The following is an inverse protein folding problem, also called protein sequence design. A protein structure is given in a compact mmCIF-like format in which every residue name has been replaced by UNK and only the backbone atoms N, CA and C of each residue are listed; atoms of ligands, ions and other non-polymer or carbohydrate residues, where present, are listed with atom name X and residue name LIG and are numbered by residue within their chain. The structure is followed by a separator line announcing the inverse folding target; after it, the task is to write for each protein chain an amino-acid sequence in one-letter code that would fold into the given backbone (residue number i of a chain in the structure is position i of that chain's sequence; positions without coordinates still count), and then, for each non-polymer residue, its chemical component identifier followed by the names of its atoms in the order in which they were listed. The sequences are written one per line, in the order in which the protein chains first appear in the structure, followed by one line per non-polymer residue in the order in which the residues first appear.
data_IF_451009526865
#
_entry.id   IF_451009526865
#
_cell.length_a   1.000
_cell.length_b   1.000
_cell.length_c   1.000
_cell.angle_alpha   90.00
_cell.angle_beta   90.00
_cell.angle_gamma   90.00
#
_symmetry.space_group_name_H-M   'P 1'
#
loop_
_entity.id
_entity.type
_entity.pdbx_description
1 polymer ?
#
# COMPACT_ATOMS: atom_id res chain seq x y z
N UNK A 1 -20.90 -90.78 -24.56
CA UNK A 1 -21.14 -89.22 -23.70
C UNK A 1 -20.30 -89.30 -22.16
N UNK A 2 -19.21 -88.81 -22.62
CA UNK A 2 -18.34 -88.22 -21.47
C UNK A 2 -17.89 -86.94 -21.60
N UNK A 3 -17.69 -86.41 -20.58
CA UNK A 3 -16.93 -85.00 -19.70
C UNK A 3 -16.45 -84.31 -20.37
N UNK A 4 -16.68 -83.30 -20.10
CA UNK A 4 -16.27 -81.57 -19.53
C UNK A 4 -14.92 -81.90 -19.60
N UNK A 5 -14.04 -80.33 -19.71
CA UNK A 5 -13.45 -79.34 -18.94
C UNK A 5 -12.17 -79.14 -19.11
N UNK A 6 -11.55 -77.93 -20.05
CA UNK A 6 -10.92 -76.67 -19.14
C UNK A 6 -9.50 -77.31 -20.17
N UNK A 7 -9.02 -75.81 -20.34
CA UNK A 7 -7.83 -75.09 -19.84
C UNK A 7 -7.33 -74.36 -20.92
N UNK A 8 -7.25 -72.43 -20.91
CA UNK A 8 -6.07 -71.34 -20.43
C UNK A 8 -5.39 -71.10 -21.54
N UNK A 9 -5.05 -70.22 -22.37
CA UNK A 9 -4.47 -69.65 -23.24
C UNK A 9 -3.46 -68.39 -22.80
N UNK A 10 -1.81 -68.92 -22.64
CA UNK A 10 -1.41 -67.94 -23.05
C UNK A 10 0.17 -68.76 -23.97
N UNK A 11 0.92 -68.30 -23.82
CA UNK A 11 1.76 -67.28 -24.33
C UNK A 11 2.26 -66.77 -25.46
N UNK A 12 2.77 -65.39 -25.45
CA UNK A 12 3.90 -64.49 -25.97
C UNK A 12 4.62 -65.40 -27.37
N UNK A 13 5.39 -64.97 -28.20
CA UNK A 13 6.93 -64.65 -28.34
C UNK A 13 7.36 -63.89 -29.61
N UNK A 14 7.96 -62.74 -29.61
CA UNK A 14 9.68 -62.76 -30.24
C UNK A 14 9.77 -63.21 -31.98
N UNK A 15 9.98 -62.28 -32.79
CA UNK A 15 11.24 -60.88 -33.06
C UNK A 15 11.44 -60.64 -34.38
N UNK A 16 12.02 -59.27 -34.54
CA UNK A 16 12.86 -58.79 -35.30
C UNK A 16 13.29 -58.98 -36.94
N UNK A 17 13.34 -57.96 -37.62
CA UNK A 17 14.05 -57.90 -38.97
C UNK A 17 14.37 -55.64 -38.52
N UNK A 18 15.61 -55.78 -38.88
CA UNK A 18 16.28 -54.65 -39.44
C UNK A 18 16.36 -54.36 -40.52
N UNK A 19 16.17 -52.96 -41.00
CA UNK A 19 17.01 -52.31 -42.35
C UNK A 19 16.67 -50.97 -41.98
N UNK A 20 18.57 -50.13 -42.75
CA UNK A 20 18.74 -48.95 -42.64
C UNK A 20 18.13 -48.30 -43.91
N UNK A 21 17.67 -47.24 -43.34
CA UNK A 21 17.77 -45.95 -44.53
C UNK A 21 17.21 -44.71 -44.17
N UNK A 22 18.22 -43.61 -43.83
CA UNK A 22 17.59 -41.93 -43.97
C UNK A 22 15.98 -41.90 -43.55
N UNK A 23 15.34 -41.36 -42.94
CA UNK A 23 14.72 -40.40 -42.59
C UNK A 23 14.93 -39.50 -41.89
N UNK A 24 15.37 -38.46 -42.09
CA UNK A 24 16.14 -36.83 -40.90
C UNK A 24 14.43 -36.28 -40.85
N UNK A 25 14.41 -36.30 -38.98
CA UNK A 25 13.07 -35.81 -38.43
C UNK A 25 13.96 -35.10 -37.35
N UNK A 26 13.90 -33.70 -37.95
CA UNK A 26 13.90 -32.49 -36.82
C UNK A 26 13.56 -32.85 -35.37
N UNK A 27 14.57 -33.23 -34.39
CA UNK A 27 14.14 -32.79 -32.95
C UNK A 27 14.29 -31.82 -32.24
N UNK A 28 12.69 -31.22 -32.88
CA UNK A 28 12.24 -30.18 -32.06
C UNK A 28 12.95 -29.88 -30.46
N UNK A 29 13.95 -29.03 -30.46
CA UNK A 29 14.01 -28.50 -29.22
C UNK A 29 13.21 -27.87 -28.17
N UNK A 30 12.17 -29.26 -27.35
CA UNK A 30 11.54 -28.55 -25.87
C UNK A 30 12.67 -27.19 -24.96
N UNK A 31 12.67 -26.49 -25.49
CA UNK A 31 12.72 -25.28 -24.77
C UNK A 31 12.03 -24.83 -23.80
N UNK A 32 12.19 -25.87 -22.44
CA UNK A 32 11.32 -25.14 -21.25
C UNK A 32 11.15 -23.73 -21.19
N UNK A 33 10.24 -23.16 -21.58
CA UNK A 33 9.90 -21.54 -21.15
C UNK A 33 10.12 -21.60 -19.92
N UNK A 34 10.89 -20.99 -19.58
CA UNK A 34 11.41 -20.18 -17.67
C UNK A 34 10.64 -19.46 -17.90
N UNK A 35 9.25 -19.15 -17.11
CA UNK A 35 8.45 -18.23 -16.80
C UNK A 35 9.64 -17.43 -15.88
N UNK A 36 10.28 -16.54 -16.00
CA UNK A 36 11.13 -15.55 -14.74
C UNK A 36 9.59 -15.07 -14.51
N UNK A 37 9.53 -14.71 -12.98
CA UNK A 37 8.95 -14.25 -12.25
C UNK A 37 8.78 -12.85 -12.19
N UNK A 38 8.35 -11.77 -13.19
CA UNK A 38 8.62 -10.23 -13.45
C UNK A 38 8.31 -9.78 -11.73
N UNK A 39 9.11 -9.64 -11.48
CA UNK A 39 8.49 -8.71 -9.84
C UNK A 39 7.57 -7.53 -10.38
N UNK A 40 6.81 -7.69 -10.68
CA UNK A 40 6.08 -6.07 -10.32
C UNK A 40 6.78 -5.00 -9.42
N UNK A 41 7.32 -4.17 -9.76
CA UNK A 41 8.18 -3.28 -8.80
C UNK A 41 7.13 -2.99 -7.44
N UNK A 42 7.62 -3.53 -6.46
CA UNK A 42 6.41 -4.54 -5.65
C UNK A 42 5.89 -2.61 -4.50
N UNK A 43 4.45 -2.63 -5.06
CA UNK A 43 3.66 -2.02 -3.84
C UNK A 43 4.31 -2.00 -2.63
N UNK A 44 4.75 -1.08 -2.04
CA UNK A 44 5.22 -1.10 -0.73
C UNK A 44 3.57 -0.77 0.53
N UNK A 45 3.39 -1.61 1.04
CA UNK A 45 2.85 -1.23 2.02
C UNK A 45 3.24 -0.98 3.27
N UNK A 46 2.62 0.02 3.86
CA UNK A 46 2.90 0.31 5.09
C UNK A 46 2.45 -0.13 6.09
N UNK A 47 3.17 -0.30 7.29
CA UNK A 47 2.53 -1.44 8.46
C UNK A 47 1.96 -0.07 9.53
N UNK A 48 1.18 -0.85 10.25
CA UNK A 48 0.39 -0.13 11.44
C UNK A 48 1.68 0.77 12.08
N UNK A 49 2.45 0.19 11.95
CA UNK A 49 3.80 0.40 13.07
C UNK A 49 4.67 1.97 12.34
N UNK A 50 4.92 1.32 11.05
CA UNK A 50 5.65 2.49 10.61
C UNK A 50 4.31 3.87 10.46
N UNK A 51 3.21 3.48 10.59
CA UNK A 51 2.17 4.50 10.05
C UNK A 51 2.13 5.51 11.32
N UNK A 52 2.49 4.88 12.82
CA UNK A 52 2.01 5.62 13.84
C UNK A 52 2.46 6.44 14.68
N UNK A 53 2.51 7.55 14.98
CA UNK A 53 3.58 8.83 15.23
C UNK A 53 3.09 9.87 15.30
N UNK A 54 4.28 10.73 15.07
CA UNK A 54 3.60 12.54 15.38
C UNK A 54 4.33 12.72 14.12
N UNK A 55 4.01 13.58 13.26
CA UNK A 55 5.01 13.85 12.16
C UNK A 55 4.81 15.62 12.23
N UNK A 56 6.00 16.51 11.78
CA UNK A 56 6.05 17.89 12.09
C UNK A 56 6.36 18.22 10.28
N UNK A 57 6.36 19.58 10.06
CA UNK A 57 6.41 20.34 8.91
C UNK A 57 7.77 20.72 9.11
N UNK A 58 8.50 21.43 8.02
CA UNK A 58 9.97 21.71 7.78
C UNK A 58 10.02 22.95 8.81
N UNK A 59 9.02 23.81 8.94
CA UNK A 59 9.12 25.10 9.62
C UNK A 59 9.01 24.74 11.20
N UNK A 60 8.20 23.58 11.80
CA UNK A 60 8.55 22.91 12.86
C UNK A 60 6.65 23.57 13.53
N UNK A 61 6.40 24.21 12.88
CA UNK A 61 4.67 24.85 13.30
C UNK A 61 3.21 24.22 12.98
N UNK A 62 3.56 23.45 11.91
CA UNK A 62 2.12 22.16 12.37
C UNK A 62 2.76 20.73 12.50
N UNK A 63 1.76 20.18 13.25
CA UNK A 63 1.86 18.68 13.44
C UNK A 63 1.14 17.97 13.48
N UNK A 64 1.12 16.64 12.75
CA UNK A 64 0.04 15.54 12.24
C UNK A 64 0.13 14.42 13.44
N UNK A 65 -0.87 13.81 14.31
CA UNK A 65 -0.62 12.42 14.84
C UNK A 65 -1.61 12.05 14.10
N UNK A 66 -0.51 10.84 14.40
CA UNK A 66 -1.49 9.37 13.15
C UNK A 66 -1.51 8.27 14.30
N UNK A 67 -2.25 7.44 15.04
CA UNK A 67 -2.13 6.22 15.60
C UNK A 67 -2.90 5.24 14.66
N UNK A 68 -2.82 4.27 13.85
CA UNK A 68 -2.78 3.09 13.72
C UNK A 68 -3.85 2.52 14.71
N UNK A 69 -5.16 1.85 14.06
CA UNK A 69 -6.36 1.21 15.32
C UNK A 69 -6.10 -0.24 14.61
N UNK A 70 -5.61 -0.56 13.72
CA UNK A 70 -6.10 -1.67 13.07
C UNK A 70 -6.83 -1.93 11.72
N UNK A 71 -6.52 -3.28 11.40
CA UNK A 71 -7.96 -3.12 9.91
C UNK A 71 -7.80 -2.43 8.82
N UNK A 72 -7.19 -1.69 8.50
CA UNK A 72 -6.97 -0.23 7.80
C UNK A 72 -7.27 0.99 8.14
N UNK A 73 -7.62 1.02 9.49
CA UNK A 73 -8.22 2.09 9.94
C UNK A 73 -6.83 3.23 10.58
N UNK A 74 -6.99 4.36 10.99
CA UNK A 74 -5.96 5.18 11.81
C UNK A 74 -6.83 6.06 12.32
N UNK A 75 -6.40 6.69 13.47
CA UNK A 75 -7.17 7.61 14.11
C UNK A 75 -5.94 8.82 13.86
N UNK A 76 -6.33 10.07 13.28
CA UNK A 76 -5.83 11.01 12.76
C UNK A 76 -6.07 12.65 13.34
N UNK A 77 -5.57 13.52 13.90
CA UNK A 77 -5.37 14.51 14.28
C UNK A 77 -4.31 15.39 13.46
N UNK A 78 -4.61 16.61 13.01
CA UNK A 78 -3.80 17.94 12.58
C UNK A 78 -4.37 18.98 13.56
N UNK A 79 -2.74 19.68 13.86
CA UNK A 79 -3.00 20.89 14.64
C UNK A 79 -1.99 21.87 13.10
N UNK A 80 -2.64 22.30 12.33
CA UNK A 80 -1.99 23.41 11.64
C UNK A 80 -1.74 24.92 11.63
N UNK A 81 -0.73 25.36 11.10
CA UNK A 81 -0.12 27.04 11.49
C UNK A 81 -0.13 27.70 9.92
N UNK A 82 -0.21 28.58 9.71
CA UNK A 82 -0.25 29.52 8.80
C UNK A 82 0.18 31.01 9.11
N UNK A 83 1.36 30.75 9.54
CA UNK A 83 2.00 32.33 9.86
C UNK A 83 2.23 33.19 8.29
N UNK A 84 1.74 34.49 8.65
CA UNK A 84 2.20 35.68 7.46
C UNK A 84 2.40 37.20 8.25
N UNK A 85 2.39 38.43 7.85
CA UNK A 85 3.26 39.43 8.32
C UNK A 85 2.03 40.04 7.88
N UNK A 86 2.00 40.32 9.14
CA UNK A 86 0.78 42.08 9.54
C UNK A 86 1.52 43.43 9.61
N UNK A 87 0.44 44.49 9.44
CA UNK A 87 0.76 45.85 10.26
C UNK A 87 1.76 45.73 11.94
N UNK A 88 1.04 45.11 12.35
CA UNK A 88 1.23 44.75 13.71
C UNK A 88 2.45 44.04 14.22
N UNK A 89 2.99 43.04 13.02
CA UNK A 89 3.93 42.07 13.03
C UNK A 89 3.47 40.83 12.55
N UNK A 90 4.44 39.91 13.07
CA UNK A 90 4.10 38.43 12.82
C UNK A 90 2.95 37.94 13.41
N UNK A 91 1.77 37.75 12.59
CA UNK A 91 0.57 36.92 13.22
C UNK A 91 0.76 35.41 12.70
N UNK A 92 -0.01 34.44 13.23
CA UNK A 92 -0.60 33.19 12.76
C UNK A 92 -1.91 33.26 12.94
N UNK A 93 -2.47 32.27 11.93
CA UNK A 93 -3.93 31.38 11.71
C UNK A 93 -3.83 30.02 12.14
N UNK A 94 -4.83 29.48 13.71
CA UNK A 94 -4.51 28.13 13.20
C UNK A 94 -5.92 27.79 12.87
N UNK A 95 -5.46 26.34 12.87
CA UNK A 95 -6.48 25.36 12.41
C UNK A 95 -6.47 23.66 12.64
N UNK A 96 -7.52 23.17 13.19
CA UNK A 96 -7.82 21.74 13.71
C UNK A 96 -8.37 20.72 13.52
N UNK A 97 -7.73 20.05 13.12
CA UNK A 97 -8.91 18.67 12.74
C UNK A 97 -8.56 17.11 13.14
N UNK A 98 -9.54 16.32 13.42
CA UNK A 98 -9.62 15.05 14.10
C UNK A 98 -10.69 13.88 13.31
N UNK A 99 -10.41 12.95 13.60
CA UNK A 99 -11.23 11.80 13.43
C UNK A 99 -10.27 10.40 12.63
N UNK A 100 -10.91 9.90 12.39
CA UNK A 100 -10.94 8.58 11.49
C UNK A 100 -10.33 8.59 10.15
N UNK A 101 -9.41 8.12 9.69
CA UNK A 101 -9.02 7.64 8.24
C UNK A 101 -8.61 5.84 7.63
N UNK A 102 -9.09 5.80 6.43
CA UNK A 102 -8.86 4.53 5.95
C UNK A 102 -7.58 4.81 4.99
N UNK A 103 -6.66 3.41 5.34
CA UNK A 103 -5.52 3.23 4.98
C UNK A 103 -5.51 1.97 3.95
N UNK A 104 -5.14 2.54 2.59
CA UNK A 104 -4.66 1.56 1.87
C UNK A 104 -3.17 1.33 1.21
N UNK A 105 -2.60 0.04 1.63
CA UNK A 105 -0.93 0.58 1.32
C UNK A 105 -0.25 1.37 1.89
N UNK A 106 0.03 2.20 1.36
CA UNK A 106 1.08 3.85 1.79
C UNK A 106 -0.27 4.88 1.77
N UNK A 107 -1.36 5.10 1.40
CA UNK A 107 -2.15 6.31 1.33
C UNK A 107 -3.17 6.17 2.17
N UNK A 108 -3.49 7.19 3.26
CA UNK A 108 -4.43 7.32 3.94
C UNK A 108 -5.48 8.39 3.19
N UNK A 109 -6.91 7.91 3.64
CA UNK A 109 -7.49 9.12 2.89
C UNK A 109 -8.28 9.85 4.29
N UNK A 110 -8.33 10.92 4.99
CA UNK A 110 -8.92 11.56 6.10
C UNK A 110 -10.13 12.55 5.24
N UNK A 111 -10.97 12.65 6.09
CA UNK A 111 -12.21 13.31 6.02
C UNK A 111 -12.95 14.08 7.05
N UNK A 112 -12.53 15.91 7.10
CA UNK A 112 -13.16 16.25 8.38
C UNK A 112 -14.68 16.17 8.19
N UNK A 113 -15.27 15.64 9.44
CA UNK A 113 -16.65 15.86 9.89
C UNK A 113 -17.39 17.03 9.23
N UNK A 114 -16.81 18.45 9.23
CA UNK A 114 -17.38 19.06 8.61
C UNK A 114 -17.04 19.66 7.13
N UNK A 115 -16.62 19.30 6.42
CA UNK A 115 -15.96 19.67 5.36
C UNK A 115 -16.34 18.92 4.29
N UNK A 116 -17.13 19.73 3.94
CA UNK A 116 -18.09 19.40 2.29
C UNK A 116 -17.44 18.29 1.16
N UNK A 117 -17.11 18.88 0.30
CA UNK A 117 -16.01 18.40 -0.51
C UNK A 117 -15.04 18.16 -0.41
N UNK A 118 -13.76 18.29 0.83
CA UNK A 118 -12.95 18.30 1.44
C UNK A 118 -12.21 17.12 1.44
N UNK A 119 -10.78 16.43 1.22
CA UNK A 119 -10.23 15.29 1.75
C UNK A 119 -8.65 15.60 1.42
N UNK A 120 -8.30 14.97 2.29
CA UNK A 120 -6.61 15.05 2.69
C UNK A 120 -6.56 13.82 2.45
N UNK A 121 -5.28 13.54 1.58
CA UNK A 121 -4.74 12.44 1.08
C UNK A 121 -2.79 12.29 1.63
N UNK A 122 -2.67 11.49 2.59
CA UNK A 122 -1.68 11.23 3.42
C UNK A 122 -0.57 9.93 2.69
N UNK A 123 0.06 10.20 1.85
CA UNK A 123 0.74 9.51 1.19
C UNK A 123 2.27 9.03 2.27
N UNK A 124 2.31 8.05 3.07
CA UNK A 124 3.73 7.78 3.83
C UNK A 124 4.61 7.33 2.86
N UNK A 125 6.09 8.18 3.14
CA UNK A 125 6.53 7.96 1.94
C UNK A 125 8.46 7.00 2.54
N UNK A 126 9.51 6.77 2.23
CA UNK A 126 10.73 6.16 2.36
C UNK A 126 11.15 7.02 3.61
N UNK A 127 11.47 7.35 4.43
CA UNK A 127 12.73 7.76 5.30
C UNK A 127 11.72 8.35 6.56
N UNK A 128 10.62 8.02 6.68
CA UNK A 128 9.52 8.62 7.84
C UNK A 128 9.18 9.74 7.29
N UNK A 129 8.83 10.13 5.86
CA UNK A 129 7.93 11.51 5.32
C UNK A 129 7.03 11.56 4.97
N UNK A 130 6.07 12.08 4.97
CA UNK A 130 4.57 11.93 4.80
C UNK A 130 3.98 13.39 4.27
N UNK A 131 3.78 13.15 2.86
CA UNK A 131 3.21 13.95 2.13
C UNK A 131 1.98 13.69 2.46
N UNK A 132 1.10 14.98 2.61
CA UNK A 132 0.12 15.22 2.89
C UNK A 132 -0.54 16.23 1.34
N UNK A 133 -1.48 15.76 0.79
CA UNK A 133 -2.75 16.82 0.08
C UNK A 133 -3.82 16.80 0.65
N UNK A 134 -3.98 18.43 0.37
CA UNK A 134 -5.67 18.78 0.64
C UNK A 134 -6.04 19.01 -0.53
N UNK A 135 -7.99 18.04 -1.28
CA UNK A 135 -8.33 18.62 -2.18
C UNK A 135 -9.17 19.67 -1.72
N UNK A 136 -10.01 20.65 -2.20
CA UNK A 136 -11.27 21.73 -1.33
C UNK A 136 -10.16 22.40 -0.95
N UNK A 137 -11.48 23.88 -1.17
CA UNK A 137 -10.66 25.05 -0.43
C UNK A 137 -11.30 25.23 0.94
N UNK A 138 -11.98 24.47 0.80
CA UNK A 138 -12.88 24.78 2.65
C UNK A 138 -12.79 23.43 3.36
N UNK A 139 -11.98 23.14 4.46
CA UNK A 139 -11.51 22.17 5.31
C UNK A 139 -12.11 22.26 6.30
N UNK A 140 -12.34 23.96 6.63
CA UNK A 140 -13.24 23.87 8.23
C UNK A 140 -11.74 24.22 9.21
N UNK A 141 -10.68 24.42 8.77
CA UNK A 141 -9.10 25.22 9.00
C UNK A 141 -9.21 26.48 9.32
N UNK A 142 -9.91 27.30 8.82
CA UNK A 142 -10.02 28.52 8.87
C UNK A 142 -9.01 29.08 7.66
N UNK A 143 -9.15 30.76 7.93
CA UNK A 143 -8.64 31.94 7.32
C UNK A 143 -7.05 31.24 6.42
N UNK A 144 -7.17 30.50 5.51
CA UNK A 144 -5.78 30.67 4.59
C UNK A 144 -4.84 29.02 5.38
N UNK A 145 -5.40 28.69 6.13
CA UNK A 145 -5.01 27.19 7.09
C UNK A 145 -5.29 26.03 6.23
N UNK A 146 -4.10 25.37 5.77
CA UNK A 146 -4.22 24.51 4.74
C UNK A 146 -3.18 23.29 5.19
N UNK A 147 -3.52 22.09 5.06
CA UNK A 147 -2.92 20.92 5.11
C UNK A 147 -1.69 20.36 4.21
N UNK A 148 -1.75 20.61 2.75
CA UNK A 148 -0.94 20.51 1.96
C UNK A 148 0.66 20.91 2.81
N UNK A 149 1.39 19.49 2.24
CA UNK A 149 2.83 19.50 2.34
C UNK A 149 3.64 18.48 2.65
N UNK A 150 4.60 18.35 3.06
CA UNK A 150 4.99 17.66 3.60
C UNK A 150 5.88 17.18 4.69
N UNK A 151 5.64 16.54 5.50
CA UNK A 151 5.92 16.34 7.12
C UNK A 151 6.75 15.07 7.31
N UNK A 152 7.28 15.27 8.13
CA UNK A 152 8.85 14.40 8.65
C UNK A 152 8.30 13.47 10.18
N UNK A 153 8.56 12.42 10.23
CA UNK A 153 7.87 11.71 11.34
C UNK A 153 9.55 12.29 12.26
N UNK A 154 9.03 12.45 13.97
CA UNK A 154 9.73 13.65 14.75
C UNK A 154 9.40 11.68 15.76
N UNK A 155 8.53 11.20 16.15
CA UNK A 155 8.37 10.18 16.80
C UNK A 155 7.60 9.11 16.70
N UNK A 156 8.10 8.10 16.86
CA UNK A 156 7.24 6.23 16.74
C UNK A 156 6.69 6.15 17.89
N UNK A 157 6.79 6.80 18.98
CA UNK A 157 5.69 6.81 20.13
C UNK A 157 4.30 6.77 20.07
N UNK A 158 3.67 5.93 20.48
CA UNK A 158 1.86 5.78 20.94
C UNK A 158 1.73 7.99 20.94
N UNK A 159 1.01 8.17 19.63
CA UNK A 159 0.67 10.04 20.07
C UNK A 159 -0.11 10.32 21.45
N UNK A 160 -0.24 11.43 21.87
CA UNK A 160 -1.72 11.27 23.31
C UNK A 160 -2.08 12.44 21.64
N UNK A 161 -4.09 11.94 21.75
CA UNK A 161 -4.54 12.94 21.28
C UNK A 161 -5.25 13.71 21.91
N UNK A 162 -5.50 14.96 21.63
CA UNK A 162 -6.29 16.37 22.47
C UNK A 162 -7.86 15.63 22.64
N UNK A 163 -8.68 15.56 23.49
CA UNK A 163 -10.26 15.07 23.17
C UNK A 163 -10.67 16.28 22.55
N UNK A 164 -12.04 15.90 21.63
CA UNK A 164 -12.35 16.44 21.21
C UNK A 164 -13.74 17.16 21.47
#
# INVERSE_FOLDING_TARGET
MTRQRTRVAEPSSVAAVCDRRFFVVLLALLVPAFFVPTSTAGERSVTAAEATGTYRDAEGNSEIRILALGHGKLKVQLALVYEYKSGAGPMANLGDASGEATIENDTAVFVPEEAGDCKITMTFLPDGKLKVEQKGEECGFGHNVRADGTFRKISNRTPKFDDA
#
